data_IF_441775330740
#
_entry.id   IF_441775330740
#
_cell.length_a   1.000
_cell.length_b   1.000
_cell.length_c   1.000
_cell.angle_alpha   90.00
_cell.angle_beta   90.00
_cell.angle_gamma   90.00
#
_symmetry.space_group_name_H-M   'P 1'
#
loop_
_entity.id
_entity.type
_entity.pdbx_description
1 polymer ?
#
# COMPACT_ATOMS: atom_id res chain seq x y z
N UNK A 1 -12.47 25.91 12.63
CA UNK A 1 -11.37 26.33 11.36
C UNK A 1 -10.42 25.40 12.33
N UNK A 2 -9.90 23.80 11.44
CA UNK A 2 -9.20 23.40 11.81
C UNK A 2 -7.73 23.73 11.72
N UNK A 3 -7.15 23.83 12.99
CA UNK A 3 -5.31 24.46 13.07
C UNK A 3 -4.91 24.11 12.31
N UNK A 4 -4.65 23.22 11.63
CA UNK A 4 -3.75 22.32 10.13
C UNK A 4 -3.77 23.32 8.67
N UNK A 5 -5.00 24.07 8.77
CA UNK A 5 -4.81 24.90 7.43
C UNK A 5 -3.86 26.19 7.41
N UNK A 6 -3.37 26.02 8.73
CA UNK A 6 -1.97 27.31 9.41
C UNK A 6 -0.87 26.63 9.23
N UNK A 7 -0.83 25.41 9.11
CA UNK A 7 0.59 24.18 9.20
C UNK A 7 1.61 24.74 9.13
N UNK A 8 2.43 24.68 9.17
CA UNK A 8 4.12 25.37 8.69
C UNK A 8 4.43 24.40 7.66
N UNK A 9 3.99 23.63 7.64
CA UNK A 9 4.53 22.11 6.29
C UNK A 9 3.27 22.93 4.87
N UNK A 10 4.07 23.08 3.90
CA UNK A 10 3.43 23.61 2.55
C UNK A 10 2.52 22.44 2.39
N UNK A 11 2.33 21.17 2.12
CA UNK A 11 1.20 20.29 1.70
C UNK A 11 0.36 20.76 2.74
N UNK A 12 0.34 20.16 4.14
CA UNK A 12 -0.75 20.57 4.60
C UNK A 12 -1.80 21.54 4.34
N UNK A 13 -0.90 23.07 4.36
CA UNK A 13 -1.54 24.20 4.11
C UNK A 13 -1.71 23.92 2.69
N UNK A 14 -1.30 23.53 1.46
CA UNK A 14 -2.09 23.58 0.81
C UNK A 14 -3.50 22.69 0.43
N UNK A 15 -3.65 21.56 1.42
CA UNK A 15 -4.65 21.06 1.26
C UNK A 15 -5.82 21.35 2.39
N UNK A 16 -5.39 22.07 3.02
CA UNK A 16 -5.91 23.13 3.39
C UNK A 16 -7.10 23.98 3.46
N UNK A 17 -6.43 25.26 2.40
CA UNK A 17 -6.57 25.91 1.57
C UNK A 17 -7.57 25.55 0.36
N UNK A 18 -7.46 24.34 0.28
CA UNK A 18 -8.10 23.49 -0.96
C UNK A 18 -9.85 23.10 -0.80
N UNK A 19 -9.86 22.51 0.80
CA UNK A 19 -10.57 22.25 1.81
C UNK A 19 -11.80 23.56 1.86
N UNK A 20 -10.54 24.83 2.23
CA UNK A 20 -11.43 26.14 2.87
C UNK A 20 -12.07 26.24 1.88
N UNK A 21 -11.31 26.44 0.35
CA UNK A 21 -12.23 27.15 -0.55
C UNK A 21 -12.98 26.22 -1.43
N UNK A 22 -13.16 25.01 -0.93
CA UNK A 22 -14.02 23.93 -1.87
C UNK A 22 -13.48 23.59 -3.40
N UNK A 23 -12.13 24.13 -3.41
CA UNK A 23 -11.35 23.71 -4.80
C UNK A 23 -11.32 22.17 -5.11
N UNK A 24 -11.86 21.81 -6.31
CA UNK A 24 -12.06 20.61 -6.82
C UNK A 24 -11.39 19.89 -8.07
N UNK A 25 -10.92 19.03 -8.14
CA UNK A 25 -10.01 18.18 -9.43
C UNK A 25 -10.77 19.19 -10.62
N UNK A 26 -10.00 18.81 -11.78
CA UNK A 26 -10.66 19.62 -13.06
C UNK A 26 -10.75 21.36 -13.01
N UNK A 27 -10.76 21.98 -12.04
CA UNK A 27 -11.00 23.13 -10.96
C UNK A 27 -10.09 23.91 -10.62
N UNK A 28 -8.80 23.05 -10.52
CA UNK A 28 -7.46 23.87 -9.49
C UNK A 28 -6.70 25.36 -10.57
N UNK A 29 -6.66 26.03 -9.44
CA UNK A 29 -5.97 27.26 -9.87
C UNK A 29 -4.80 27.95 -8.94
N UNK A 30 -4.35 26.76 -8.25
CA UNK A 30 -3.17 26.49 -7.56
C UNK A 30 -1.85 26.22 -7.80
N UNK A 31 -1.98 25.69 -9.26
CA UNK A 31 -1.21 25.40 -10.33
C UNK A 31 -0.30 24.04 -9.59
N UNK A 32 -0.34 23.44 -8.44
CA UNK A 32 -0.30 21.98 -7.76
C UNK A 32 -0.88 20.67 -8.29
N UNK A 33 -0.47 19.75 -8.71
CA UNK A 33 -0.91 18.76 -8.81
C UNK A 33 -0.56 17.71 -7.43
N UNK A 34 -1.50 17.88 -6.74
CA UNK A 34 -1.48 16.88 -5.20
C UNK A 34 -1.92 15.28 -5.25
N UNK A 35 -1.06 14.77 -4.79
CA UNK A 35 -1.43 13.24 -5.06
C UNK A 35 -1.77 12.25 -3.35
N UNK A 36 -2.51 11.85 -3.29
CA UNK A 36 -2.80 10.46 -2.20
C UNK A 36 -1.81 9.07 -2.74
N UNK A 37 -1.02 8.84 -1.99
CA UNK A 37 -0.15 7.70 -2.18
C UNK A 37 -0.32 6.66 -0.70
N UNK A 38 -0.85 5.49 -1.12
CA UNK A 38 -1.24 4.82 -0.24
C UNK A 38 -0.62 3.57 -0.68
N UNK A 39 0.17 3.21 0.61
CA UNK A 39 1.22 2.07 0.83
C UNK A 39 0.65 0.45 0.99
N UNK A 40 1.20 -0.33 0.09
CA UNK A 40 1.00 -1.40 0.51
C UNK A 40 1.45 -2.63 1.52
N UNK A 41 0.58 -3.84 1.89
CA UNK A 41 1.47 -4.14 3.11
C UNK A 41 0.62 -5.54 3.18
N UNK A 42 -0.10 -6.16 2.95
CA UNK A 42 -1.06 -7.56 3.20
C UNK A 42 -1.99 -6.78 4.13
N UNK A 43 -2.22 -7.71 4.75
CA UNK A 43 -2.97 -7.23 6.25
C UNK A 43 -2.88 -6.27 7.11
N UNK A 44 -1.43 -5.69 6.63
CA UNK A 44 -1.06 -3.87 7.37
C UNK A 44 -1.42 -2.76 6.53
N UNK A 45 -2.66 -3.37 5.42
CA UNK A 45 -3.87 -2.51 4.75
C UNK A 45 -4.70 -2.26 5.63
N UNK A 46 -5.09 -2.72 6.86
CA UNK A 46 -6.37 -2.28 7.63
C UNK A 46 -5.87 -0.90 8.33
N UNK A 47 -4.22 -0.66 9.19
CA UNK A 47 -3.73 0.61 9.05
C UNK A 47 -4.27 2.06 8.13
N UNK A 48 -3.82 1.44 6.73
CA UNK A 48 -3.85 2.62 5.61
C UNK A 48 -5.53 2.73 5.60
N UNK A 49 -6.38 1.63 5.46
CA UNK A 49 -7.55 1.65 5.79
C UNK A 49 -7.98 2.44 6.40
N UNK A 50 -7.74 2.76 8.14
CA UNK A 50 -8.42 3.67 8.56
C UNK A 50 -7.68 4.99 8.87
N UNK A 51 -6.49 5.02 8.37
CA UNK A 51 -6.00 6.23 7.84
C UNK A 51 -7.30 7.06 6.56
N UNK A 52 -7.32 6.06 5.43
CA UNK A 52 -8.02 6.43 4.64
C UNK A 52 -9.23 7.02 4.82
N UNK A 53 -9.96 6.30 5.70
CA UNK A 53 -11.44 6.71 6.42
C UNK A 53 -11.90 7.87 7.24
N UNK A 54 -10.35 8.18 8.12
CA UNK A 54 -10.27 9.39 8.29
C UNK A 54 -10.47 10.68 7.62
N UNK A 55 -9.81 10.38 6.10
CA UNK A 55 -9.83 11.11 5.20
C UNK A 55 -11.09 11.50 4.94
N UNK A 56 -11.72 10.52 4.49
CA UNK A 56 -13.03 10.47 4.08
C UNK A 56 -14.02 11.30 5.19
N UNK A 57 -13.76 10.77 6.63
CA UNK A 57 -14.48 11.41 7.46
C UNK A 57 -14.60 13.01 7.58
N UNK A 58 -13.44 13.54 7.62
CA UNK A 58 -12.27 15.06 7.34
C UNK A 58 -12.93 15.87 6.08
N UNK A 59 -13.75 14.83 5.19
CA UNK A 59 -14.05 15.16 3.51
C UNK A 59 -12.98 15.69 2.94
N UNK A 60 -11.81 15.20 3.15
CA UNK A 60 -10.37 15.75 2.90
C UNK A 60 -10.37 15.13 1.25
N UNK A 61 -11.15 14.27 0.51
CA UNK A 61 -10.91 13.77 -0.60
C UNK A 61 -10.57 14.62 -1.61
N UNK A 62 -11.99 15.48 -2.03
CA UNK A 62 -12.27 16.07 -3.55
C UNK A 62 -10.63 17.38 -2.80
N UNK A 63 -9.99 17.18 -2.22
CA UNK A 63 -8.52 18.27 -2.16
C UNK A 63 -7.41 17.49 -2.41
N UNK A 64 -7.73 16.02 -3.25
CA UNK A 64 -6.65 15.24 -4.09
C UNK A 64 -6.81 15.63 -5.31
N UNK A 65 -5.85 15.38 -6.22
CA UNK A 65 -6.23 15.56 -8.08
C UNK A 65 -6.17 13.54 -8.18
N UNK A 66 -5.21 13.03 -7.59
CA UNK A 66 -5.51 11.65 -7.80
C UNK A 66 -5.00 10.76 -6.94
N UNK A 67 -5.68 9.42 -6.60
CA UNK A 67 -5.16 8.42 -5.17
C UNK A 67 -4.43 7.28 -6.11
N UNK A 68 -2.89 7.41 -5.87
CA UNK A 68 -2.32 6.00 -5.91
C UNK A 68 -2.23 4.93 -5.01
N UNK A 69 -2.71 3.64 -5.71
CA UNK A 69 -2.43 2.56 -4.33
C UNK A 69 -1.64 1.43 -4.80
N UNK A 70 -0.55 0.99 -4.09
CA UNK A 70 -0.18 -0.64 -4.41
C UNK A 70 -1.05 -1.59 -3.70
N UNK A 71 -0.89 -2.78 -4.09
CA UNK A 71 -1.45 -3.74 -3.29
C UNK A 71 -3.00 -3.47 -2.36
N UNK A 72 -2.74 -3.68 -1.18
CA UNK A 72 -3.60 -3.31 -0.12
C UNK A 72 -4.00 -2.01 -0.43
N UNK A 73 -3.27 -1.25 -0.47
CA UNK A 73 -3.30 0.21 -0.56
C UNK A 73 -3.94 0.80 -1.64
N UNK A 74 -3.82 -0.30 -3.04
CA UNK A 74 -4.98 -0.34 -4.09
C UNK A 74 -6.29 -0.57 -3.81
N UNK A 75 -6.33 -1.36 -3.39
CA UNK A 75 -7.74 -1.65 -2.48
C UNK A 75 -8.54 -0.31 -1.87
N UNK A 76 -7.48 -0.08 -0.86
CA UNK A 76 -7.90 0.79 -0.06
C UNK A 76 -8.52 1.97 -0.67
N UNK A 77 -7.80 2.46 -1.98
CA UNK A 77 -7.90 3.60 -2.71
C UNK A 77 -8.75 3.69 -3.63
N UNK A 78 -9.18 2.48 -3.84
CA UNK A 78 -10.73 2.16 -4.99
C UNK A 78 -11.95 2.14 -3.89
N UNK A 79 -11.73 2.01 -2.58
CA UNK A 79 -12.61 2.14 -1.47
C UNK A 79 -12.53 3.50 -1.16
N UNK A 80 -11.70 4.39 -1.12
CA UNK A 80 -11.95 5.31 -0.43
C UNK A 80 -12.81 6.45 -1.87
N UNK A 81 -11.81 6.47 -3.12
CA UNK A 81 -12.63 6.86 -4.02
C UNK A 81 -14.17 7.00 -5.05
N UNK A 82 -14.66 5.67 -4.27
CA UNK A 82 -16.30 5.01 -4.39
C UNK A 82 -17.06 5.67 -3.74
N UNK A 83 -18.24 5.75 -4.24
CA UNK A 83 -19.18 5.87 -3.31
C UNK A 83 -19.69 5.26 -1.93
N UNK A 84 -19.04 4.72 -1.47
CA UNK A 84 -19.44 4.13 -0.14
C UNK A 84 -18.29 3.74 0.60
N UNK A 85 -17.40 4.72 0.59
CA UNK A 85 -16.24 4.32 1.42
C UNK A 85 -16.14 4.02 2.67
N UNK A 86 -16.86 4.01 3.75
CA UNK A 86 -17.42 2.94 5.08
C UNK A 86 -16.63 1.89 4.50
N UNK A 87 -16.73 1.27 3.20
CA UNK A 87 -16.37 -0.18 2.95
C UNK A 87 -15.05 -0.40 3.59
N UNK A 88 -14.29 0.57 3.76
CA UNK A 88 -12.90 0.31 4.36
C UNK A 88 -13.08 -0.45 5.69
N UNK A 89 -14.19 -0.12 6.17
CA UNK A 89 -14.31 -0.80 7.46
C UNK A 89 -14.36 -2.36 7.01
N UNK A 90 -14.07 -2.71 6.10
CA UNK A 90 -13.78 -4.63 5.92
C UNK A 90 -12.65 -4.92 6.64
N UNK A 91 -11.95 -3.51 6.65
CA UNK A 91 -9.93 -4.27 6.89
C UNK A 91 -10.18 -4.35 8.50
N UNK A 92 -11.37 -4.34 8.85
CA UNK A 92 -11.45 -4.84 10.47
C UNK A 92 -11.93 -5.47 11.01
N UNK A 93 -12.76 -6.55 10.21
CA UNK A 93 -13.89 -7.35 10.12
C UNK A 93 -12.71 -9.09 10.14
N UNK A 94 -12.89 -9.46 10.99
CA UNK A 94 -12.46 -11.01 11.08
C UNK A 94 -13.01 -11.92 10.47
N UNK A 95 -14.25 -12.03 9.83
CA UNK A 95 -14.51 -12.81 8.40
C UNK A 95 -13.95 -12.49 7.37
N UNK A 96 -13.48 -10.85 7.01
CA UNK A 96 -13.01 -10.41 5.92
C UNK A 96 -11.42 -11.40 5.84
N UNK A 97 -10.46 -10.45 6.65
CA UNK A 97 -9.22 -11.49 6.86
C UNK A 97 -8.98 -12.84 6.71
N UNK A 98 -10.04 -13.86 7.56
CA UNK A 98 -10.03 -15.20 7.50
C UNK A 98 -10.49 -15.87 6.00
N UNK A 99 -11.26 -15.11 5.16
CA UNK A 99 -11.85 -14.93 3.36
C UNK A 99 -10.41 -15.05 2.44
N UNK A 100 -10.01 -13.87 3.22
CA UNK A 100 -8.64 -13.61 2.35
C UNK A 100 -6.94 -14.50 2.21
N UNK A 101 -7.26 -14.44 4.08
CA UNK A 101 -6.08 -15.74 4.11
C UNK A 101 -5.95 -16.70 4.54
N UNK A 102 -5.64 -17.95 3.69
CA UNK A 102 -5.92 -19.42 3.84
C UNK A 102 -4.47 -20.12 3.82
N UNK A 103 -3.93 -20.50 5.08
CA UNK A 103 -2.53 -20.69 5.13
C UNK A 103 -2.35 -22.33 4.87
N UNK A 104 -3.67 -23.21 5.22
CA UNK A 104 -3.81 -24.13 4.23
C UNK A 104 -4.55 -24.10 2.88
N UNK A 105 -4.43 -22.92 2.42
CA UNK A 105 -4.79 -22.71 0.80
C UNK A 105 -3.63 -24.20 -0.19
N UNK A 106 -2.45 -23.91 0.20
CA UNK A 106 -1.88 -25.02 -0.77
C UNK A 106 -1.73 -26.04 -0.80
N UNK A 107 -2.39 -26.89 0.55
CA UNK A 107 -2.81 -28.05 0.73
C UNK A 107 -4.07 -28.95 -0.28
N UNK A 108 -5.05 -27.91 -0.62
CA UNK A 108 -5.83 -27.90 -1.44
C UNK A 108 -5.20 -27.24 -3.03
N UNK A 109 -4.42 -26.89 -3.64
CA UNK A 109 -4.28 -26.28 -4.56
C UNK A 109 -4.88 -24.80 -4.81
N UNK A 110 -5.51 -24.50 -3.74
CA UNK A 110 -5.67 -22.73 -3.75
C UNK A 110 -4.51 -21.77 -2.65
N UNK A 111 -4.58 -20.37 -3.66
CA UNK A 111 -3.29 -19.44 -2.85
C UNK A 111 -3.78 -19.39 -1.30
N UNK A 112 -2.64 -18.95 -0.82
CA UNK A 112 -2.46 -18.71 0.38
C UNK A 112 -3.45 -17.31 0.99
N UNK A 113 -3.31 -16.20 -0.02
CA UNK A 113 -3.53 -15.10 0.07
C UNK A 113 -4.87 -15.42 -1.14
N UNK A 114 -6.36 -15.03 -1.20
CA UNK A 114 -7.24 -15.36 -1.99
C UNK A 114 -7.69 -14.13 -2.81
N UNK A 115 -6.99 -13.36 -3.44
CA UNK A 115 -7.46 -12.06 -3.46
C UNK A 115 -8.94 -12.31 -4.49
N UNK A 116 -8.51 -13.38 -5.84
CA UNK A 116 -9.57 -13.48 -6.37
C UNK A 116 -10.87 -13.54 -5.81
N UNK A 117 -10.97 -14.56 -4.88
CA UNK A 117 -12.51 -14.51 -4.05
C UNK A 117 -12.68 -13.11 -3.00
N UNK A 118 -11.86 -12.21 -2.88
CA UNK A 118 -12.23 -11.22 -2.32
C UNK A 118 -12.61 -10.44 -3.21
N UNK A 119 -12.30 -9.82 -4.76
CA UNK A 119 -12.89 -9.37 -5.63
C UNK A 119 -13.72 -9.19 -6.30
N UNK A 120 -14.09 -10.89 -6.42
CA UNK A 120 -15.29 -11.35 -7.39
C UNK A 120 -15.96 -11.76 -6.33
N UNK A 121 -16.35 -12.13 -5.83
CA UNK A 121 -17.37 -12.99 -4.69
C UNK A 121 -17.31 -11.81 -3.51
N UNK A 122 -16.71 -11.77 -2.63
CA UNK A 122 -16.70 -10.42 -1.15
C UNK A 122 -17.41 -9.08 -2.14
N UNK A 123 -16.66 -8.70 -3.03
CA UNK A 123 -16.62 -6.66 -3.18
C UNK A 123 -17.96 -7.03 -3.77
N UNK A 124 -18.72 -8.18 -4.51
CA UNK A 124 -20.04 -8.10 -5.22
C UNK A 124 -21.15 -8.49 -4.21
N UNK A 125 -20.86 -9.42 -3.37
CA UNK A 125 -22.17 -9.88 -2.46
C UNK A 125 -22.20 -9.44 -0.74
N UNK A 126 -21.07 -9.56 -0.20
CA UNK A 126 -20.82 -9.47 1.24
C UNK A 126 -20.62 -8.03 1.59
N UNK A 127 -19.94 -7.40 0.92
CA UNK A 127 -19.39 -6.08 0.74
C UNK A 127 -19.35 -5.14 -0.16
N UNK A 128 -20.37 -4.91 -0.77
CA UNK A 128 -20.43 -4.53 -2.70
C UNK A 128 -19.91 -3.48 -2.44
N UNK A 129 -19.01 -3.30 -3.23
CA UNK A 129 -18.18 -1.93 -3.78
C UNK A 129 -18.77 -1.92 -5.00
N UNK A 130 -19.58 -0.36 -5.24
CA UNK A 130 -19.57 0.57 -6.06
C UNK A 130 -18.19 0.76 -7.04
N UNK A 131 -18.28 -0.17 -7.86
CA UNK A 131 -16.96 -0.04 -8.90
C UNK A 131 -17.56 1.09 -10.11
N UNK A 132 -18.58 0.88 -10.52
CA UNK A 132 -19.16 2.42 -11.53
C UNK A 132 -18.63 3.72 -10.73
N UNK A 133 -18.94 4.31 -9.62
CA UNK A 133 -18.22 5.07 -8.76
C UNK A 133 -16.58 5.54 -8.65
N UNK A 134 -15.94 4.45 -8.67
CA UNK A 134 -14.89 4.51 -8.89
C UNK A 134 -14.35 5.15 -9.71
N UNK A 135 -15.06 4.52 -10.96
CA UNK A 135 -14.78 5.03 -12.65
C UNK A 135 -14.88 6.73 -12.91
N UNK A 136 -16.54 6.73 -12.01
CA UNK A 136 -17.32 7.99 -12.29
C UNK A 136 -16.58 9.33 -11.14
N UNK A 137 -15.43 8.90 -10.56
CA UNK A 137 -14.39 9.76 -9.51
C UNK A 137 -14.32 10.76 -10.31
N UNK A 138 -14.38 12.63 -9.24
CA UNK A 138 -13.41 13.57 -10.33
C UNK A 138 -12.33 13.54 -9.78
N UNK A 139 -11.81 12.88 -8.88
CA UNK A 139 -10.53 12.31 -8.21
C UNK A 139 -9.42 10.90 -9.06
N UNK A 140 -9.01 11.31 -9.71
CA UNK A 140 -8.23 9.93 -10.52
C UNK A 140 -8.00 8.97 -9.53
N UNK A 141 -7.65 7.77 -10.30
CA UNK A 141 -7.46 6.54 -9.12
C UNK A 141 -6.52 5.87 -10.24
N UNK A 142 -5.40 5.65 -9.64
CA UNK A 142 -4.00 4.86 -10.08
C UNK A 142 -3.87 3.29 -9.52
N UNK A 143 -4.56 2.57 -9.80
CA UNK A 143 -3.65 1.12 -8.98
C UNK A 143 -2.56 0.95 -9.81
N UNK A 144 -1.44 0.63 -8.82
CA UNK A 144 -0.21 0.44 -9.74
C UNK A 144 -0.22 -1.56 -9.57
N UNK A 145 0.77 -1.87 -10.35
CA UNK A 145 0.85 -3.15 -10.59
C UNK A 145 2.72 -3.36 -11.06
N UNK A 146 3.28 -4.56 -11.46
CA UNK A 146 4.32 -4.85 -11.77
C UNK A 146 4.45 -5.46 -13.04
N UNK A 147 4.62 -5.27 -13.96
CA UNK A 147 4.63 -5.54 -15.31
C UNK A 147 5.95 -6.83 -15.06
N UNK A 148 4.98 -8.21 -15.01
CA UNK A 148 5.57 -9.49 -15.52
C UNK A 148 6.58 -9.71 -16.26
N UNK A 149 6.54 -9.18 -17.60
CA UNK A 149 7.55 -8.98 -19.06
C UNK A 149 8.96 -7.90 -18.10
N UNK A 150 8.66 -6.65 -17.89
CA UNK A 150 9.36 -6.19 -17.32
C UNK A 150 10.11 -5.51 -16.36
N UNK A 151 9.61 -5.92 -15.18
CA UNK A 151 9.65 -6.37 -14.07
C UNK A 151 9.38 -4.48 -13.69
N UNK A 152 9.10 -3.81 -14.13
CA UNK A 152 8.54 -2.22 -14.09
C UNK A 152 7.37 -1.95 -13.31
N UNK A 153 7.07 -0.92 -12.39
CA UNK A 153 6.28 -0.10 -11.88
C UNK A 153 5.23 0.16 -12.93
N UNK A 154 4.19 -0.30 -12.94
CA UNK A 154 2.82 -0.03 -13.87
C UNK A 154 1.59 0.25 -13.62
N UNK A 155 1.45 2.06 -13.96
CA UNK A 155 0.06 2.48 -13.68
C UNK A 155 -1.03 2.05 -14.20
N UNK A 156 -2.02 1.35 -13.44
CA UNK A 156 -3.22 0.80 -14.52
C UNK A 156 -4.15 1.46 -14.67
N UNK A 157 -4.13 2.25 -14.47
CA UNK A 157 -5.14 3.43 -14.89
C UNK A 157 -5.71 3.53 -16.24
N UNK A 158 -4.62 3.84 -17.40
CA UNK A 158 -4.96 3.67 -18.67
C UNK A 158 -5.79 2.55 -18.92
N UNK A 159 -5.94 1.53 -18.65
CA UNK A 159 -6.18 -0.32 -19.03
C UNK A 159 -7.41 -0.59 -18.13
N UNK A 160 -8.35 0.39 -17.24
CA UNK A 160 -9.57 0.66 -17.07
C UNK A 160 -10.58 1.51 -17.43
N UNK A 161 -11.19 0.91 -18.04
CA UNK A 161 -12.44 1.74 -19.18
C UNK A 161 -13.75 1.13 -18.95
N UNK A 162 -13.75 -0.03 -17.79
CA UNK A 162 -14.84 -0.43 -16.75
C UNK A 162 -14.83 -1.22 -15.47
N UNK A 163 -16.03 -1.52 -15.45
CA UNK A 163 -15.71 -2.29 -13.96
C UNK A 163 -15.37 -3.77 -13.92
N UNK A 164 -15.21 -5.01 -14.72
CA UNK A 164 -14.44 -5.39 -14.66
C UNK A 164 -12.79 -5.32 -15.06
N UNK A 165 -12.75 -4.14 -15.73
CA UNK A 165 -11.28 -3.99 -16.19
C UNK A 165 -10.72 -3.51 -14.42
N UNK A 166 -10.93 -2.34 -13.89
CA UNK A 166 -11.02 -2.04 -12.63
C UNK A 166 -11.28 -3.44 -11.27
N UNK A 167 -11.98 -4.63 -11.65
CA UNK A 167 -11.56 -5.89 -11.01
C UNK A 167 -10.33 -6.35 -11.41
N UNK A 168 -10.08 -6.57 -12.37
CA UNK A 168 -8.54 -7.15 -12.89
C UNK A 168 -7.89 -5.90 -12.17
N UNK A 169 -7.84 -4.70 -12.37
CA UNK A 169 -6.99 -4.11 -12.01
C UNK A 169 -6.02 -4.18 -10.12
N UNK A 170 -7.17 -3.95 -9.69
CA UNK A 170 -7.33 -4.59 -8.34
C UNK A 170 -6.86 -5.93 -8.02
N UNK A 171 -6.75 -6.82 -8.37
CA UNK A 171 -6.39 -8.46 -8.45
C UNK A 171 -5.25 -8.13 -8.72
N UNK A 172 -4.60 -7.80 -10.08
CA UNK A 172 -3.77 -7.27 -10.53
C UNK A 172 -2.45 -6.87 -9.42
N UNK A 173 -3.19 -5.94 -8.81
CA UNK A 173 -2.33 -4.80 -7.88
C UNK A 173 -1.64 -5.59 -6.42
N UNK A 174 -2.79 -6.43 -6.30
CA UNK A 174 -2.57 -7.64 -5.27
C UNK A 174 -1.80 -8.82 -5.30
N UNK A 175 -2.04 -9.07 -6.92
CA UNK A 175 -1.26 -10.48 -6.79
C UNK A 175 0.01 -11.10 -6.67
N UNK A 176 0.39 -11.16 -5.53
CA UNK A 176 1.63 -11.43 -4.70
C UNK A 176 2.12 -12.38 -5.27
N UNK A 177 3.74 -12.48 -5.81
CA UNK A 177 3.92 -13.52 -6.36
C UNK A 177 3.81 -14.86 -5.49
N UNK A 178 3.36 -16.14 -5.59
CA UNK A 178 3.33 -17.29 -5.05
C UNK A 178 2.37 -17.37 -3.53
N UNK A 179 1.90 -16.35 -3.48
CA UNK A 179 0.86 -16.15 -2.72
C UNK A 179 -0.66 -15.82 -2.90
N UNK A 180 -0.53 -15.42 -4.08
CA UNK A 180 -1.98 -14.99 -4.28
C UNK A 180 -2.18 -15.67 -5.58
N UNK A 181 -1.75 -16.86 -6.36
CA UNK A 181 -1.79 -17.64 -7.37
C UNK A 181 -0.72 -16.66 -8.59
N UNK A 182 -1.36 -17.25 -9.76
CA UNK A 182 -0.64 -16.67 -11.38
C UNK A 182 -0.80 -15.28 -11.13
N UNK A 183 0.03 -14.27 -12.41
CA UNK A 183 -0.13 -12.85 -13.14
C UNK A 183 -1.74 -12.85 -13.38
N UNK A 184 -1.88 -11.77 -13.20
CA UNK A 184 -3.28 -11.27 -13.57
C UNK A 184 -2.91 -10.66 -14.93
N UNK A 185 -4.30 -11.22 -15.98
CA UNK A 185 -3.89 -10.50 -17.87
C UNK A 185 -4.98 -9.35 -17.97
N UNK A 186 -4.59 -7.73 -17.93
CA UNK A 186 -4.93 -6.91 -17.93
C UNK A 186 -4.56 -6.23 -19.49
N UNK A 187 -5.34 -5.65 -20.71
CA UNK A 187 -4.73 -5.14 -21.89
C UNK A 187 -3.66 -5.89 -22.46
N UNK A 188 -3.79 -7.00 -22.29
CA UNK A 188 -3.00 -7.53 -23.37
C UNK A 188 -1.39 -8.17 -22.58
N UNK A 189 -1.24 -7.70 -21.04
CA UNK A 189 0.09 -7.78 -20.80
C UNK A 189 -0.58 -8.46 -19.35
N UNK A 190 0.92 -9.18 -18.57
CA UNK A 190 0.63 -9.94 -17.47
C UNK A 190 1.47 -9.13 -16.14
N UNK A 191 0.42 -8.90 -15.39
CA UNK A 191 1.16 -7.99 -14.10
C UNK A 191 0.89 -9.27 -12.54
N UNK A 192 1.63 -9.44 -11.60
CA UNK A 192 1.94 -9.06 -10.53
C UNK A 192 2.32 -7.83 -9.68
N UNK A 193 1.91 -8.11 -8.38
CA UNK A 193 1.68 -7.49 -7.23
C UNK A 193 2.92 -6.05 -7.05
N UNK A 194 1.87 -4.85 -7.11
CA UNK A 194 2.74 -3.74 -6.93
C UNK A 194 4.00 -3.65 -6.17
N UNK A 195 3.60 -4.31 -5.04
CA UNK A 195 5.25 -4.65 -4.43
C UNK A 195 5.99 -4.47 -4.14
N UNK A 196 5.97 -5.45 -5.88
CA UNK A 196 7.32 -6.17 -6.38
C UNK A 196 8.28 -5.32 -7.05
N UNK A 197 8.00 -3.86 -7.35
CA UNK A 197 8.53 -2.70 -8.03
C UNK A 197 8.37 -1.73 -7.43
N UNK A 198 7.12 -1.49 -6.64
CA UNK A 198 7.32 -0.11 -6.06
C UNK A 198 5.93 0.03 -4.94
N UNK A 199 6.08 -0.22 -3.60
CA UNK A 199 5.36 -0.81 -2.64
C UNK A 199 4.73 0.42 -1.94
N UNK A 200 5.90 1.40 -2.35
CA UNK A 200 4.55 2.78 -1.58
C UNK A 200 4.41 3.88 -2.87
N UNK A 201 4.23 4.33 -3.64
CA UNK A 201 3.34 4.97 -4.72
C UNK A 201 4.03 6.30 -4.41
N UNK A 202 5.08 6.47 -5.08
CA UNK A 202 6.26 7.82 -4.68
C UNK A 202 6.43 7.99 -6.27
N UNK A 203 7.38 7.01 -6.95
CA UNK A 203 8.01 7.22 -8.30
C UNK A 203 6.93 7.52 -9.24
N UNK A 204 6.06 6.71 -9.46
CA UNK A 204 5.10 7.07 -10.36
C UNK A 204 4.35 8.52 -10.23
N UNK A 205 3.24 8.74 -9.22
CA UNK A 205 3.26 9.87 -9.38
C UNK A 205 4.13 11.42 -9.36
N UNK A 206 5.03 11.11 -8.96
CA UNK A 206 6.12 12.39 -9.40
C UNK A 206 6.44 12.32 -10.55
N UNK A 207 6.60 11.25 -11.35
CA UNK A 207 7.08 11.16 -13.20
C UNK A 207 5.69 11.61 -13.68
N UNK A 208 4.29 11.42 -13.17
CA UNK A 208 3.12 12.47 -13.88
C UNK A 208 3.04 13.47 -13.05
N UNK A 209 3.81 14.17 -12.72
CA UNK A 209 3.77 15.80 -12.17
C UNK A 209 3.00 15.79 -10.78
N UNK A 210 3.24 14.99 -9.95
CA UNK A 210 2.95 15.35 -8.46
C UNK A 210 3.98 15.91 -8.37
N UNK A 211 3.35 17.38 -7.79
CA UNK A 211 4.11 18.37 -7.03
C UNK A 211 4.41 18.24 -5.81
N UNK A 212 3.00 17.58 -5.15
CA UNK A 212 3.35 17.41 -3.62
C UNK A 212 2.51 15.82 -3.44
N UNK A 213 2.69 14.86 -2.24
CA UNK A 213 1.91 13.63 -2.00
C UNK A 213 1.94 13.42 -0.28
N UNK A 214 0.62 13.03 -0.33
CA UNK A 214 0.15 12.78 1.16
C UNK A 214 0.73 11.54 1.39
N UNK A 215 1.29 10.48 2.05
CA UNK A 215 1.83 9.51 1.61
C UNK A 215 1.00 8.27 3.64
N UNK A 216 0.33 7.61 2.66
CA UNK A 216 -0.16 6.44 3.95
C UNK A 216 0.86 5.16 4.03
N UNK A 217 1.26 5.31 5.20
CA UNK A 217 2.09 4.30 5.68
C UNK A 217 1.83 3.08 6.36
N UNK A 218 2.02 2.02 5.71
CA UNK A 218 1.54 0.79 6.78
C UNK A 218 2.33 0.48 7.65
N UNK A 219 3.71 1.05 7.56
CA UNK A 219 4.61 0.40 8.89
C UNK A 219 5.32 1.70 9.71
N UNK A 220 5.14 0.99 11.08
CA UNK A 220 5.73 1.63 12.04
C UNK A 220 7.28 2.03 11.52
N UNK A 221 7.19 3.15 12.60
CA UNK A 221 9.00 3.92 12.69
C UNK A 221 9.39 3.29 14.47
N UNK A 222 9.87 2.48 14.22
CA UNK A 222 10.20 1.87 15.37
C UNK A 222 11.76 2.45 16.01
N UNK A 223 11.67 2.87 17.43
CA UNK A 223 12.90 3.77 17.99
C UNK A 223 14.18 3.24 17.97
N UNK A 224 14.23 2.05 18.32
CA UNK A 224 15.59 1.19 17.86
C UNK A 224 15.10 0.23 17.46
N UNK A 225 16.50 -0.43 16.95
CA UNK A 225 16.46 -1.63 16.35
C UNK A 225 16.14 -3.03 17.14
N UNK A 226 15.07 -3.88 17.25
CA UNK A 226 14.89 -4.85 18.28
C UNK A 226 16.31 -5.80 17.77
N UNK A 227 17.02 -5.67 18.87
CA UNK A 227 18.24 -7.17 19.10
C UNK A 227 17.70 -8.48 18.62
N UNK A 228 18.05 -8.88 17.55
CA UNK A 228 17.61 -10.26 16.50
C UNK A 228 17.87 -11.04 17.91
N UNK A 229 16.48 -11.64 18.61
CA UNK A 229 15.87 -12.81 19.71
C UNK A 229 17.32 -13.97 19.30
N UNK A 230 18.22 -13.79 20.41
CA UNK A 230 18.72 -15.08 20.37
C UNK A 230 18.25 -16.20 20.06
N UNK A 231 17.95 -16.74 19.27
CA UNK A 231 17.66 -18.61 19.49
C UNK A 231 16.06 -19.14 19.63
N UNK A 232 15.50 -18.23 19.48
CA UNK A 232 13.87 -18.34 19.54
C UNK A 232 13.10 -18.36 18.36
N UNK A 233 13.09 -19.80 17.86
CA UNK A 233 11.91 -19.74 16.80
C UNK A 233 10.38 -19.12 16.51
N UNK A 234 10.31 -17.89 15.88
CA UNK A 234 8.98 -17.42 15.73
C UNK A 234 8.14 -18.31 15.44
N UNK A 235 7.17 -18.35 16.34
CA UNK A 235 6.13 -19.54 16.14
C UNK A 235 5.22 -19.05 15.03
N UNK A 236 5.62 -17.98 13.94
CA UNK A 236 5.07 -17.85 12.97
C UNK A 236 6.08 -18.56 11.56
N UNK A 237 7.07 -19.13 11.57
CA UNK A 237 7.89 -19.74 11.35
C UNK A 237 8.04 -21.05 10.35
N UNK A 238 6.74 -21.96 11.47
CA UNK A 238 6.41 -22.96 10.08
C UNK A 238 5.89 -23.12 9.13
N UNK A 239 5.64 -21.99 8.26
CA UNK A 239 5.24 -22.03 7.24
C UNK A 239 6.35 -21.41 6.30
N UNK A 240 7.81 -21.24 6.40
CA UNK A 240 9.23 -21.01 6.11
C UNK A 240 9.12 -20.11 4.62
N UNK A 241 9.13 -21.13 3.66
CA UNK A 241 9.08 -20.60 2.09
C UNK A 241 7.97 -18.96 1.81
N UNK A 242 6.96 -19.46 2.58
CA UNK A 242 6.28 -17.99 2.36
C UNK A 242 6.10 -17.02 2.87
N UNK A 243 6.43 -17.05 4.29
CA UNK A 243 6.63 -16.22 5.71
C UNK A 243 7.57 -15.62 4.73
N UNK A 244 8.89 -16.23 4.61
CA UNK A 244 10.68 -15.85 5.19
C UNK A 244 10.63 -14.82 3.09
N UNK A 245 9.61 -14.77 2.31
CA UNK A 245 9.21 -13.80 1.15
C UNK A 245 8.37 -12.57 1.70
N UNK A 246 8.03 -12.95 2.53
CA UNK A 246 7.39 -11.63 3.07
C UNK A 246 7.67 -11.16 4.14
N UNK A 247 8.39 -11.77 5.12
CA UNK A 247 9.33 -11.23 6.27
C UNK A 247 10.50 -10.51 6.07
N UNK A 248 11.03 -11.10 5.17
CA UNK A 248 12.54 -10.65 4.04
C UNK A 248 12.58 -8.77 3.98
N UNK A 249 10.90 -8.38 4.04
CA UNK A 249 11.16 -7.13 3.96
C UNK A 249 10.82 -6.08 5.61
N UNK A 250 10.96 -7.01 6.30
CA UNK A 250 10.73 -6.41 7.63
C UNK A 250 11.99 -5.90 8.26
N UNK A 251 13.17 -6.38 7.90
CA UNK A 251 14.53 -5.88 7.73
C UNK A 251 15.01 -4.47 7.32
N UNK A 252 14.12 -3.66 5.81
CA UNK A 252 14.51 -2.88 5.54
C UNK A 252 14.10 -1.35 5.98
N UNK A 253 13.89 -1.58 7.06
CA UNK A 253 14.16 0.28 8.08
C UNK A 253 15.60 0.66 8.20
N UNK A 254 15.73 1.88 8.03
CA UNK A 254 17.26 2.21 8.03
C UNK A 254 17.13 2.41 8.93
N UNK A 255 18.30 1.74 9.65
CA UNK A 255 18.95 1.39 11.27
C UNK A 255 19.90 2.68 10.84
N UNK A 256 18.97 3.57 11.74
CA UNK A 256 19.77 5.10 12.29
C UNK A 256 19.94 4.26 13.72
N UNK A 257 22.10 4.51 13.15
CA UNK A 257 23.03 3.78 14.49
C UNK A 257 22.92 4.92 15.25
N UNK A 258 22.95 4.87 16.72
CA UNK A 258 23.63 5.53 17.27
C UNK A 258 25.41 6.28 16.75
N UNK A 259 24.86 7.52 16.87
CA UNK A 259 26.25 8.09 16.09
C UNK A 259 25.93 8.36 14.81
N UNK A 260 24.73 9.07 14.07
CA UNK A 260 25.39 10.05 13.13
C UNK A 260 25.91 9.10 11.53
N UNK A 261 26.33 7.90 11.52
CA UNK A 261 27.01 7.25 10.40
C UNK A 261 25.34 6.31 9.84
N UNK A 262 24.70 7.06 9.07
CA UNK A 262 23.88 5.80 7.81
C UNK A 262 24.87 5.07 7.29
N UNK A 263 24.40 3.74 7.72
CA UNK A 263 24.93 2.64 6.72
C UNK A 263 24.52 2.71 4.92
N UNK A 264 25.47 3.27 4.46
CA UNK A 264 25.29 3.82 2.58
C UNK A 264 25.07 2.44 1.73
N UNK A 265 25.03 1.20 2.53
CA UNK A 265 25.23 -0.22 2.04
C UNK A 265 23.44 -0.95 1.83
N UNK A 266 23.04 -0.80 1.05
CA UNK A 266 21.81 -1.20 0.20
C UNK A 266 21.41 -2.27 0.87
N UNK A 267 20.07 -2.73 1.59
CA UNK A 267 19.41 -4.12 1.94
C UNK A 267 19.67 -4.93 1.08
N UNK A 268 20.62 -6.31 1.40
CA UNK A 268 20.56 -7.59 0.57
C UNK A 268 19.49 -8.01 -0.24
N UNK A 269 19.06 -9.04 -0.71
CA UNK A 269 17.84 -10.04 -0.60
C UNK A 269 18.13 -11.18 0.25
N UNK A 270 17.59 -11.44 1.13
CA UNK A 270 17.72 -12.41 2.12
C UNK A 270 17.79 -14.00 1.53
N UNK A 271 18.03 -15.20 2.08
CA UNK A 271 18.99 -16.58 1.14
C UNK A 271 17.12 -17.01 0.61
N UNK A 272 15.97 -16.69 0.91
CA UNK A 272 14.78 -17.08 1.29
C UNK A 272 14.35 -16.33 0.05
N UNK A 273 14.64 -15.02 -0.39
CA UNK A 273 14.09 -14.47 -1.59
C UNK A 273 14.81 -14.97 -3.28
N UNK A 274 16.35 -15.23 -2.41
CA UNK A 274 16.87 -15.81 -3.71
C UNK A 274 16.44 -17.17 -4.09
N UNK A 275 16.34 -17.65 -3.35
CA UNK A 275 15.63 -19.26 -3.64
C UNK A 275 14.41 -19.36 -4.77
N UNK A 276 13.53 -18.69 -3.72
CA UNK A 276 11.79 -18.27 -4.30
C UNK A 276 12.23 -17.42 -5.89
N UNK A 277 12.93 -16.39 -5.90
CA UNK A 277 13.65 -15.88 -7.64
C UNK A 277 13.70 -16.90 -8.72
N UNK A 278 14.73 -18.14 -8.12
CA UNK A 278 15.71 -18.82 -8.46
C UNK A 278 14.37 -20.12 -9.24
N UNK A 279 13.44 -20.50 -7.91
CA UNK A 279 12.36 -21.66 -8.60
C UNK A 279 11.15 -21.19 -9.09
N UNK A 280 10.58 -20.64 -8.32
CA UNK A 280 9.49 -20.44 -8.67
C UNK A 280 8.76 -18.97 -9.61
N UNK A 281 9.88 -18.17 -9.96
CA UNK A 281 9.85 -17.11 -11.60
C UNK A 281 10.95 -17.83 -12.09
N UNK A 282 11.07 -19.02 -12.18
CA UNK A 282 12.25 -19.35 -13.44
C UNK A 282 11.24 -19.37 -14.76
N UNK A 283 10.22 -19.32 -14.71
CA UNK A 283 9.62 -19.32 -16.04
C UNK A 283 9.38 -17.95 -16.58
N UNK A 284 9.30 -16.83 -15.42
CA UNK A 284 8.77 -15.20 -15.23
C UNK A 284 10.31 -14.74 -15.91
N UNK A 285 10.63 -13.33 -16.48
CA UNK A 285 11.73 -12.24 -16.84
C UNK A 285 12.32 -12.73 -16.07
N UNK A 286 13.69 -12.23 -16.64
CA UNK A 286 14.94 -11.86 -15.94
C UNK A 286 14.69 -10.35 -15.23
N UNK A 287 13.91 -9.73 -15.72
CA UNK A 287 13.57 -8.36 -15.01
C UNK A 287 12.65 -8.74 -13.95
N UNK A 288 11.55 -9.38 -14.27
CA UNK A 288 10.65 -9.30 -12.70
C UNK A 288 11.54 -10.00 -11.84
N UNK A 289 12.78 -10.98 -11.87
CA UNK A 289 13.36 -11.69 -10.76
C UNK A 289 14.13 -10.71 -10.42
N UNK A 290 14.77 -9.72 -11.46
CA UNK A 290 16.08 -8.52 -10.93
C UNK A 290 15.01 -8.07 -9.45
N UNK A 291 13.54 -7.49 -10.13
CA UNK A 291 12.31 -6.53 -9.38
C UNK A 291 12.48 -7.06 -8.35
N UNK A 292 12.20 -8.32 -8.33
CA UNK A 292 12.23 -8.64 -6.62
C UNK A 292 13.39 -9.10 -5.89
N UNK A 293 14.62 -9.28 -6.13
CA UNK A 293 15.56 -9.28 -5.35
C UNK A 293 15.83 -7.62 -5.26
N UNK A 294 15.89 -6.81 -5.82
CA UNK A 294 16.22 -5.59 -5.60
C UNK A 294 15.17 -4.89 -4.94
N UNK A 295 13.76 -4.97 -4.60
CA UNK A 295 13.18 -4.91 -3.95
C UNK A 295 13.05 -3.82 -2.69
N UNK A 296 14.01 -4.61 -1.29
CA UNK A 296 14.16 -4.13 -0.60
C UNK A 296 14.68 -2.49 -0.58
N UNK A 297 15.93 -2.67 -1.30
CA UNK A 297 17.00 -1.70 -2.01
C UNK A 297 16.39 -0.45 -2.65
N UNK A 298 15.58 -0.83 -3.33
CA UNK A 298 14.62 0.37 -3.89
C UNK A 298 13.61 1.05 -2.85
N UNK A 299 12.63 -0.09 -2.42
CA UNK A 299 12.01 0.68 -1.23
C UNK A 299 12.50 1.44 -0.07
N UNK A 300 14.03 1.14 0.33
CA UNK A 300 14.82 1.91 0.78
C UNK A 300 15.23 3.46 0.05
N UNK A 301 15.32 3.60 -1.04
CA UNK A 301 15.71 4.64 -1.97
C UNK A 301 14.52 5.70 -1.69
N UNK A 302 13.20 4.90 -1.94
CA UNK A 302 11.95 5.53 -1.68
C UNK A 302 11.46 6.15 -0.42
N UNK A 303 11.85 5.38 0.58
CA UNK A 303 12.05 5.75 1.62
C UNK A 303 13.09 7.25 2.04
N UNK A 304 13.79 7.18 1.90
CA UNK A 304 15.36 8.37 1.39
C UNK A 304 14.34 9.26 1.02
N UNK A 305 14.05 9.43 -0.41
CA UNK A 305 13.22 9.96 -1.22
C UNK A 305 12.19 11.08 -0.81
N UNK A 306 11.60 10.05 -0.07
CA UNK A 306 10.03 10.73 0.92
C UNK A 306 10.97 11.73 1.83
N UNK A 307 11.91 11.36 2.59
CA UNK A 307 12.62 12.15 3.88
C UNK A 307 12.87 13.70 3.25
N UNK A 308 13.71 13.32 1.89
CA UNK A 308 14.18 14.70 1.43
C UNK A 308 12.73 15.94 0.76
N UNK A 309 11.85 15.05 0.35
CA UNK A 309 10.05 15.79 -0.01
C UNK A 309 9.65 16.29 0.96
N UNK A 310 9.54 15.52 2.06
CA UNK A 310 9.35 15.90 3.74
C UNK A 310 9.88 17.37 4.29
N UNK A 311 11.45 17.06 3.83
CA UNK A 311 12.18 18.70 4.62
C UNK A 311 11.79 19.53 3.26
N UNK A 312 11.64 19.06 2.53
CA UNK A 312 11.20 20.25 1.30
C UNK A 312 9.59 21.04 1.42
N UNK A 313 8.76 19.95 2.19
CA UNK A 313 7.32 20.53 2.10
C UNK A 313 6.41 20.10 1.43
N UNK A 314 6.79 19.19 0.58
CA UNK A 314 6.63 18.45 -0.61
C UNK A 314 5.67 17.50 -0.34
N UNK A 315 6.03 16.66 0.56
CA UNK A 315 5.74 14.98 1.35
C UNK A 315 5.50 15.37 2.73
N UNK A 316 3.91 14.85 3.03
CA UNK A 316 3.87 14.12 4.19
C UNK A 316 3.34 12.70 4.57
N UNK A 317 3.82 12.15 5.77
CA UNK A 317 3.89 10.69 6.04
C UNK A 317 2.97 11.03 7.04
N UNK A 318 1.68 9.97 7.09
CA UNK A 318 0.72 9.56 8.38
C UNK A 318 1.55 8.05 8.48
N UNK A 319 2.31 7.98 9.70
CA UNK A 319 2.52 7.18 9.66
C UNK A 319 1.74 6.23 11.21
N UNK A 320 1.62 4.74 11.60
CA UNK A 320 1.40 4.32 12.85
C UNK A 320 1.85 4.75 13.92
N UNK A 321 1.38 4.96 15.03
CA UNK A 321 2.64 4.91 16.24
C UNK A 321 3.08 3.97 16.49
N UNK A 322 4.18 4.33 17.51
CA UNK A 322 5.34 3.55 17.83
C UNK A 322 4.67 2.04 18.65
N UNK A 323 3.51 2.68 19.52
CA UNK A 323 3.09 1.34 20.10
C UNK A 323 1.58 1.06 19.69
N UNK A 324 1.35 1.24 18.31
CA UNK A 324 0.64 0.55 17.12
C UNK A 324 0.37 -0.66 17.34
N UNK A 325 -0.61 -1.65 17.44
CA UNK A 325 -0.58 -2.81 17.14
C UNK A 325 0.27 -3.33 15.94
N UNK A 326 1.13 -4.30 16.27
CA UNK A 326 1.85 -4.67 15.44
C UNK A 326 1.12 -6.26 14.45
N UNK A 327 0.85 -5.59 13.48
CA UNK A 327 0.14 -6.58 12.69
C UNK A 327 0.74 -7.00 11.29
N UNK A 328 0.97 -8.61 11.10
CA UNK A 328 1.74 -8.81 9.89
C UNK A 328 1.20 -9.05 8.91
N UNK A 329 1.90 -9.03 7.90
CA UNK A 329 1.30 -9.63 6.22
C UNK A 329 -0.04 -10.76 5.95
N UNK A 330 0.07 -11.41 6.75
CA UNK A 330 -0.90 -12.41 7.35
C UNK A 330 -1.32 -12.74 7.88
N UNK A 331 -1.74 -11.34 8.69
CA UNK A 331 -2.77 -11.58 10.37
C UNK A 331 -4.10 -11.76 10.02
N UNK A 332 -4.42 -12.64 10.63
CA UNK A 332 -6.14 -12.91 10.94
C UNK A 332 -6.62 -12.74 12.10
N UNK A 333 -5.93 -12.28 13.01
CA UNK A 333 -6.53 -11.49 14.11
C UNK A 333 -7.18 -10.52 14.26
N UNK A 334 -8.16 -11.07 14.85
CA UNK A 334 -9.70 -10.16 14.49
C UNK A 334 -9.42 -8.76 15.24
N UNK A 335 -8.84 -9.46 16.54
CA UNK A 335 -8.69 -7.89 17.72
C UNK A 335 -8.11 -6.90 17.51
N UNK A 336 -6.41 -7.71 16.53
CA UNK A 336 -5.16 -7.24 16.24
C UNK A 336 -6.00 -6.20 15.54
N UNK A 337 -6.65 -6.64 14.06
CA UNK A 337 -6.98 -6.03 13.16
C UNK A 337 -7.93 -4.87 13.12
N UNK A 338 -8.71 -4.73 14.29
CA UNK A 338 -9.54 -3.95 14.80
C UNK A 338 -8.64 -2.98 15.33
N UNK A 339 -7.97 -3.24 16.16
CA UNK A 339 -7.12 -2.22 16.83
C UNK A 339 -6.23 -1.62 16.25
N UNK A 340 -5.93 -1.95 15.09
CA UNK A 340 -4.90 -1.23 13.93
C UNK A 340 -5.67 -0.24 13.65
N UNK A 341 -6.60 -0.96 12.84
CA UNK A 341 -7.76 0.11 11.74
C UNK A 341 -7.80 1.14 12.55
N UNK A 342 -8.35 1.03 14.20
CA UNK A 342 -8.45 2.49 14.90
C UNK A 342 -7.37 3.21 15.00
N UNK A 343 -6.09 2.68 15.53
CA UNK A 343 -5.20 3.80 15.71
C UNK A 343 -4.66 4.03 14.39
N UNK A 344 -4.54 3.44 13.05
CA UNK A 344 -4.27 4.26 11.90
C UNK A 344 -5.87 5.09 11.85
N UNK A 345 -6.67 5.43 11.95
CA UNK A 345 -7.55 6.01 11.97
C UNK A 345 -7.70 7.56 12.76
N UNK A 346 -7.04 7.01 14.56
CA UNK A 346 -6.82 8.34 15.01
C UNK A 346 -5.92 8.83 14.73
N UNK A 347 -4.57 8.37 14.25
CA UNK A 347 -3.32 9.20 13.59
C UNK A 347 -3.32 9.80 12.48
N UNK A 348 -4.25 9.37 11.75
CA UNK A 348 -4.44 10.66 11.01
C UNK A 348 -5.55 11.44 11.22
N UNK A 349 -6.43 11.54 11.78
CA UNK A 349 -7.40 12.59 12.89
C UNK A 349 -6.74 13.26 13.05
N UNK A 350 -5.56 13.06 14.33
CA UNK A 350 -4.58 13.93 14.74
C UNK A 350 -4.05 14.95 14.44
N UNK A 351 -3.52 14.44 12.68
CA UNK A 351 -2.77 15.74 12.02
C UNK A 351 -3.45 16.59 11.79
N UNK A 352 -4.96 16.17 11.41
CA UNK A 352 -5.83 17.35 10.60
C UNK A 352 -6.81 17.92 11.45
N UNK A 353 -6.57 17.73 13.26
CA UNK A 353 -7.05 18.02 14.30
C UNK A 353 -7.13 19.64 14.64
#
# INVERSE_FOLDING_TARGET
MPGWADAPHGLLRALGERARTGSRPGARTDGLRIALAIEGGGMRGTVTGGMALALHELGLLPAFDAVYGASAGAISGAWLVSSRPEGLRGWAEPSYAKTLIRLSGPLRGRPVVDVRTLIEVVYQTQWPMDFGSVLASAVEYHPLATDAATGASTDLHPLIGNPAELRLALRASASLPFLAGPPVQLGGRRFYDAGVAESIPLRTPLAQGATHILVLRSRRVLPHPIPAASGGADPDDLNGVAAAAISANDDGAPRVGAAGTTSTTPPRPTREVRILARTALRKESAELRTALLTRSARTATDVAHIAELEAAGRAFSIRPTPDAPPVSRLSTDGALLAAAFEDGRQTALAVFS
#
